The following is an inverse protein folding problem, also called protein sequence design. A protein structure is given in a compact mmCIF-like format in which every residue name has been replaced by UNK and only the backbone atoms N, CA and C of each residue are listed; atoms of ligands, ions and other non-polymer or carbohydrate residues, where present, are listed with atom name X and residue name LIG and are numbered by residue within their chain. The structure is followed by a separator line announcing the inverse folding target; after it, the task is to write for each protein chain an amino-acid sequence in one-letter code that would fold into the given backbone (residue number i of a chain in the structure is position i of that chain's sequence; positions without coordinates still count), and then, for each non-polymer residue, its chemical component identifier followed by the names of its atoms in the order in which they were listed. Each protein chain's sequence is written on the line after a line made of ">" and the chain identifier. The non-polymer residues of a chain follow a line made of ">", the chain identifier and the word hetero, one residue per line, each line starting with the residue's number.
data_IF_850268272292
#
_entry.id   IF_850268272292
#
_cell.length_a   1.000
_cell.length_b   1.000
_cell.length_c   1.000
_cell.angle_alpha   90.00
_cell.angle_beta   90.00
_cell.angle_gamma   90.00
#
_symmetry.space_group_name_H-M   'P 1'
#
loop_
_entity.id
_entity.type
_entity.pdbx_description
1 polymer ?
#
# COMPACT_ATOMS: atom_id res chain seq x y z
N UNK A 1 -0.09 -14.94 -4.91
CA UNK A 1 0.31 -15.04 -3.84
C UNK A 1 1.45 -14.02 -3.93
N UNK A 2 1.70 -12.54 -3.96
CA UNK A 2 2.73 -11.81 -4.61
C UNK A 2 2.76 -10.73 -3.09
N UNK A 3 4.20 -9.83 -2.68
CA UNK A 3 3.95 -9.11 -1.87
C UNK A 3 3.02 -7.77 -2.19
N UNK A 4 2.80 -6.75 -1.94
CA UNK A 4 2.25 -5.53 -2.41
C UNK A 4 2.92 -4.50 -3.29
N UNK A 5 4.26 -4.33 -2.93
CA UNK A 5 5.28 -3.99 -3.87
C UNK A 5 4.77 -4.36 -5.69
N UNK A 6 4.21 -5.68 -5.83
CA UNK A 6 4.45 -6.49 -7.19
C UNK A 6 3.04 -5.97 -7.47
N UNK A 7 1.95 -6.39 -6.28
CA UNK A 7 -0.03 -6.16 -6.38
C UNK A 7 0.40 -4.64 -6.66
N UNK A 8 0.50 -3.53 -6.18
CA UNK A 8 0.70 -2.23 -6.20
C UNK A 8 1.49 -1.34 -6.84
N UNK A 9 2.27 -2.24 -7.72
CA UNK A 9 3.17 -1.46 -8.44
C UNK A 9 2.85 -0.07 -9.51
N UNK A 10 1.89 -0.40 -9.81
CA UNK A 10 1.65 0.30 -10.63
C UNK A 10 0.21 2.09 -10.28
N UNK A 11 0.06 1.69 -8.98
CA UNK A 11 -0.50 2.34 -7.91
C UNK A 11 0.51 3.30 -6.81
N UNK A 12 0.99 2.21 -6.32
CA UNK A 12 2.02 3.14 -5.08
C UNK A 12 3.48 2.92 -5.52
N UNK A 13 4.06 3.95 -5.26
CA UNK A 13 5.69 4.01 -5.15
C UNK A 13 6.46 3.94 -4.10
N UNK A 14 7.62 3.38 -4.19
CA UNK A 14 8.44 3.26 -3.10
C UNK A 14 8.14 4.45 -1.84
N UNK A 15 8.60 5.78 -2.25
CA UNK A 15 8.10 6.82 -1.12
C UNK A 15 6.66 6.62 -0.53
N UNK A 16 5.63 6.21 -1.03
CA UNK A 16 4.39 5.97 -0.88
C UNK A 16 3.98 5.13 0.14
N UNK A 17 5.00 3.92 0.03
CA UNK A 17 4.86 2.71 1.53
C UNK A 17 5.44 3.39 2.81
N UNK A 18 6.42 4.54 2.38
CA UNK A 18 7.06 4.74 3.67
C UNK A 18 6.06 6.35 4.01
N UNK A 19 5.35 7.09 3.26
CA UNK A 19 4.71 7.99 3.89
C UNK A 19 2.99 7.10 4.69
N UNK A 20 2.92 5.74 4.30
CA UNK A 20 1.74 4.94 4.56
C UNK A 20 2.49 3.89 5.75
N UNK A 21 3.88 4.01 5.97
CA UNK A 21 4.13 3.27 7.14
C UNK A 21 3.86 1.30 7.17
N UNK A 22 3.69 1.44 6.07
CA UNK A 22 3.54 0.21 5.65
C UNK A 22 4.73 -0.51 4.69
N UNK A 23 5.15 -1.59 5.14
CA UNK A 23 6.46 -2.71 4.41
C UNK A 23 5.80 -2.96 3.23
N UNK A 24 6.73 -2.51 2.07
CA UNK A 24 6.27 -3.40 0.55
C UNK A 24 6.29 -4.61 0.69
N UNK A 25 7.27 -4.99 1.39
CA UNK A 25 7.58 -6.79 1.45
C UNK A 25 6.44 -7.77 1.95
N UNK A 26 5.17 -6.98 2.75
CA UNK A 26 4.26 -7.30 3.43
C UNK A 26 3.29 -8.41 2.10
N UNK A 27 1.97 -9.15 2.00
CA UNK A 27 1.02 -9.57 1.44
C UNK A 27 -0.22 -8.90 1.83
N UNK A 28 -1.04 -9.10 0.88
CA UNK A 28 -2.70 -8.40 0.93
C UNK A 28 -3.17 -9.12 2.46
N UNK A 29 -2.48 -10.39 2.41
CA UNK A 29 -3.07 -11.16 3.69
C UNK A 29 -2.75 -10.38 5.03
N UNK A 30 -1.27 -9.74 5.17
CA UNK A 30 -1.05 -9.23 6.30
C UNK A 30 -1.21 -8.42 6.52
N UNK A 31 -2.50 -7.48 5.76
CA UNK A 31 -2.54 -5.90 6.20
C UNK A 31 -4.07 -6.21 6.76
N UNK A 32 -4.37 -5.08 7.64
CA UNK A 32 -5.46 -4.58 8.55
C UNK A 32 -6.44 -3.62 7.54
N UNK A 33 -7.37 -3.79 7.80
CA UNK A 33 -8.59 -2.76 7.17
C UNK A 33 -8.29 -1.77 7.13
N UNK A 34 -8.10 -1.28 8.32
CA UNK A 34 -7.47 -0.18 8.65
C UNK A 34 -6.24 0.46 7.84
N UNK A 35 -5.06 -0.31 7.32
CA UNK A 35 -4.27 -0.36 6.33
C UNK A 35 -4.58 -0.03 4.96
N UNK A 36 -5.98 -0.45 4.59
CA UNK A 36 -6.32 -0.59 3.61
C UNK A 36 -7.55 1.12 3.38
N UNK A 37 -8.10 1.01 4.27
CA UNK A 37 -8.37 2.40 4.52
C UNK A 37 -7.87 3.75 4.19
N UNK A 38 -6.23 3.33 4.77
CA UNK A 38 -5.34 4.15 4.81
C UNK A 38 -4.89 4.71 3.58
N UNK A 39 -4.43 3.30 2.65
CA UNK A 39 -4.07 2.96 1.14
C UNK A 39 -4.92 3.89 0.65
N UNK A 40 -6.29 3.84 0.46
CA UNK A 40 -7.69 4.28 -0.23
C UNK A 40 -7.39 5.50 -0.41
N UNK A 41 -7.45 6.51 0.93
CA UNK A 41 -7.05 8.06 1.36
C UNK A 41 -6.25 8.23 0.62
N UNK A 42 -5.10 7.86 0.76
CA UNK A 42 -3.99 8.67 0.12
C UNK A 42 -3.86 8.84 -0.92
N UNK A 43 -4.13 7.00 -1.66
CA UNK A 43 -4.15 7.24 -3.41
C UNK A 43 -5.68 8.48 -3.87
N UNK A 44 -6.52 8.57 -3.19
CA UNK A 44 -7.22 9.63 -4.05
C UNK A 44 -6.96 10.83 -3.59
N UNK A 45 -6.13 10.95 -2.33
CA UNK A 45 -5.73 12.51 -1.99
C UNK A 45 -4.53 12.95 -3.07
N UNK A 46 -4.06 11.86 -3.74
CA UNK A 46 -2.92 12.14 -4.16
C UNK A 46 -3.02 11.98 -5.65
N UNK A 47 -4.14 11.84 -6.38
CA UNK A 47 -4.54 11.34 -7.78
C UNK A 47 -5.00 12.65 -8.76
#
# INVERSE_FOLDING_TARGET
>A
RKNLKNNLKDILKQSDFENLKILPTNRAEDLTIEDFIKITKYVISNA
#
